data_IF_693050988197
#
_entry.id   IF_693050988197
#
_cell.length_a   1.000
_cell.length_b   1.000
_cell.length_c   1.000
_cell.angle_alpha   90.00
_cell.angle_beta   90.00
_cell.angle_gamma   90.00
#
_symmetry.space_group_name_H-M   'P 1'
#
loop_
_entity.id
_entity.type
_entity.pdbx_description
1 polymer ?
#
# COMPACT_ATOMS: atom_id res chain seq x y z
N UNK A 1 -12.51 22.71 4.59
CA UNK A 1 -10.36 23.48 4.70
C UNK A 1 -9.97 23.27 3.45
N UNK A 2 -9.55 24.15 2.75
CA UNK A 2 -9.26 24.09 1.58
C UNK A 2 -7.35 23.40 1.80
N UNK A 3 -7.33 22.36 1.30
CA UNK A 3 -5.96 22.25 1.05
C UNK A 3 -4.91 22.55 -0.05
N UNK A 4 -4.03 23.59 0.29
CA UNK A 4 -3.34 24.25 -0.86
C UNK A 4 -4.20 25.71 -1.30
N UNK A 5 -4.91 25.96 -0.34
CA UNK A 5 -5.01 27.97 -0.17
C UNK A 5 -3.47 28.73 -0.16
N UNK A 6 -3.56 28.95 -1.00
CA UNK A 6 -1.97 30.57 -1.32
C UNK A 6 -1.28 29.98 -2.21
N UNK A 7 -0.78 28.66 -2.79
CA UNK A 7 -0.31 28.35 -3.66
C UNK A 7 1.28 27.82 -3.11
N UNK A 8 1.04 27.41 -1.69
CA UNK A 8 2.32 27.06 -1.15
C UNK A 8 1.73 25.00 -1.21
N UNK A 9 2.66 24.37 -1.55
CA UNK A 9 2.88 23.04 -2.36
C UNK A 9 2.56 22.16 -0.95
N UNK A 10 0.72 21.38 -0.69
CA UNK A 10 0.45 20.24 0.33
C UNK A 10 1.53 19.49 0.68
N UNK A 11 1.84 19.92 2.38
CA UNK A 11 2.70 18.24 2.98
C UNK A 11 1.48 17.37 3.31
N UNK A 12 1.90 16.35 3.33
CA UNK A 12 1.46 15.00 3.72
C UNK A 12 0.31 15.16 4.93
N UNK A 13 0.73 15.71 6.18
CA UNK A 13 -0.71 16.45 6.95
C UNK A 13 -1.71 16.94 6.54
N UNK A 14 -1.76 17.36 5.48
CA UNK A 14 -2.48 18.79 4.57
C UNK A 14 -3.64 17.53 3.93
N UNK A 15 -2.45 16.76 3.18
CA UNK A 15 -3.19 15.75 2.57
C UNK A 15 -4.39 14.19 3.13
N UNK A 16 -3.38 14.48 4.27
CA UNK A 16 -3.90 13.23 5.39
C UNK A 16 -5.54 13.66 5.68
N UNK A 17 -5.62 14.82 5.93
CA UNK A 17 -6.74 15.20 6.22
C UNK A 17 -7.97 15.57 5.44
N UNK A 18 -7.88 15.08 4.07
CA UNK A 18 -9.03 14.86 3.15
C UNK A 18 -9.35 13.43 3.14
N UNK A 19 -11.11 13.06 3.05
CA UNK A 19 -11.90 11.85 3.05
C UNK A 19 -11.15 11.07 2.09
N UNK A 20 -10.05 9.69 2.62
CA UNK A 20 -9.91 9.10 1.58
C UNK A 20 -8.51 8.68 1.04
N UNK A 21 -7.75 9.31 1.72
CA UNK A 21 -6.23 9.92 1.88
C UNK A 21 -5.45 9.49 2.98
N UNK A 22 -5.31 8.12 3.25
CA UNK A 22 -4.04 7.75 4.08
C UNK A 22 -2.53 7.44 4.68
N UNK A 23 -2.13 7.68 5.26
CA UNK A 23 -0.72 8.04 5.37
C UNK A 23 0.15 7.73 4.29
N UNK A 24 -0.06 6.28 3.07
CA UNK A 24 0.48 6.24 2.52
C UNK A 24 0.60 7.08 1.22
N UNK A 25 -0.67 7.17 0.96
CA UNK A 25 -1.16 7.94 -0.43
C UNK A 25 -0.75 9.57 0.50
N UNK A 26 -1.32 10.08 0.87
CA UNK A 26 -0.42 11.56 1.16
C UNK A 26 1.13 11.49 1.73
N UNK A 27 2.02 10.45 2.16
CA UNK A 27 3.68 10.72 1.74
C UNK A 27 4.16 10.76 0.06
N UNK A 28 3.47 9.56 -0.10
CA UNK A 28 3.51 9.51 -2.01
C UNK A 28 3.05 10.60 -2.91
N UNK A 29 2.14 11.41 -2.45
CA UNK A 29 1.64 12.36 -3.20
C UNK A 29 2.36 13.56 -2.88
N UNK A 30 2.88 13.97 -1.66
CA UNK A 30 3.86 15.08 -0.87
C UNK A 30 5.60 14.62 -1.60
N UNK A 31 6.21 13.56 -1.19
CA UNK A 31 7.18 13.10 -1.84
C UNK A 31 7.63 13.24 -3.40
N UNK A 32 6.49 13.02 -3.99
CA UNK A 32 6.52 12.29 -5.41
C UNK A 32 6.31 13.92 -6.32
N UNK A 33 4.91 14.36 -5.74
CA UNK A 33 4.46 15.62 -6.62
C UNK A 33 5.19 16.94 -6.67
N UNK A 34 5.52 16.89 -4.65
CA UNK A 34 6.04 18.13 -4.10
C UNK A 34 7.15 18.20 -3.31
N UNK A 35 7.94 16.46 -3.62
CA UNK A 35 9.47 17.27 -3.49
C UNK A 35 9.93 16.87 -1.28
N UNK A 36 7.94 16.46 -0.99
CA UNK A 36 8.50 16.51 0.47
C UNK A 36 8.91 15.50 1.48
N UNK A 37 10.33 15.81 2.46
CA UNK A 37 11.08 14.64 2.35
C UNK A 37 10.67 13.59 3.55
N UNK A 38 9.02 13.07 3.44
CA UNK A 38 8.32 11.80 3.85
C UNK A 38 9.13 10.75 2.43
N UNK A 39 9.17 9.98 3.81
CA UNK A 39 9.48 8.15 3.63
C UNK A 39 8.10 7.75 3.13
N UNK A 40 7.81 6.67 1.77
CA UNK A 40 6.26 5.96 1.90
C UNK A 40 7.11 4.58 1.62
N UNK A 41 5.95 4.00 2.83
CA UNK A 41 6.01 2.48 3.14
C UNK A 41 4.51 1.80 2.35
N UNK A 42 4.73 1.12 1.77
CA UNK A 42 3.26 0.36 1.07
C UNK A 42 4.36 -1.29 1.09
N UNK A 43 3.38 -2.08 0.76
CA UNK A 43 3.71 -3.49 0.65
C UNK A 43 4.89 -4.18 0.17
N UNK A 44 5.46 -2.99 -0.53
CA UNK A 44 6.61 -3.59 -1.31
C UNK A 44 8.19 -3.53 -0.87
N UNK A 45 7.98 -1.78 -0.52
CA UNK A 45 8.94 -1.28 0.60
C UNK A 45 8.79 -1.88 1.93
N UNK A 46 7.99 -2.77 2.83
CA UNK A 46 8.05 -3.01 3.73
C UNK A 46 8.62 -4.38 4.22
N UNK A 47 8.16 -5.32 2.69
CA UNK A 47 9.45 -6.29 2.39
C UNK A 47 10.81 -6.04 2.15
N UNK A 48 11.32 -5.24 1.27
CA UNK A 48 12.40 -4.35 1.40
C UNK A 48 13.29 -4.04 2.19
N UNK A 49 12.96 -3.84 3.16
CA UNK A 49 12.99 -3.48 4.66
C UNK A 49 13.20 -4.39 5.44
N UNK A 50 12.49 -5.50 5.45
CA UNK A 50 12.05 -6.11 6.87
C UNK A 50 13.23 -6.98 5.83
N UNK A 51 13.71 -7.42 5.23
CA UNK A 51 14.99 -8.19 4.22
C UNK A 51 16.33 -7.27 4.54
N UNK A 52 16.52 -6.43 4.13
CA UNK A 52 17.55 -5.61 4.49
C UNK A 52 18.28 -5.92 5.86
N UNK A 53 17.09 -5.73 6.90
CA UNK A 53 17.42 -5.81 8.38
C UNK A 53 17.06 -7.27 8.77
N UNK A 54 16.78 -8.41 7.93
CA UNK A 54 16.82 -9.89 8.37
C UNK A 54 15.51 -9.70 9.72
N UNK A 55 14.38 -8.69 9.52
CA UNK A 55 13.02 -8.77 10.47
C UNK A 55 12.14 -9.40 9.93
N UNK A 56 11.91 -10.51 10.88
CA UNK A 56 10.51 -10.95 11.31
C UNK A 56 9.55 -10.99 11.25
N UNK A 57 9.55 -9.92 12.24
CA UNK A 57 7.82 -9.09 12.16
C UNK A 57 8.41 -7.39 12.18
N UNK A 58 8.16 -6.72 11.23
CA UNK A 58 8.16 -4.97 11.39
C UNK A 58 7.14 -4.38 11.23
N UNK A 59 7.34 -3.89 12.80
CA UNK A 59 5.98 -3.48 12.98
C UNK A 59 5.75 -2.16 12.36
N UNK A 60 4.65 -1.34 12.03
CA UNK A 60 4.47 -0.12 11.71
C UNK A 60 5.41 0.97 11.96
N UNK A 61 5.93 1.30 12.95
CA UNK A 61 6.74 2.18 13.33
C UNK A 61 8.22 2.39 13.31
N UNK A 62 8.11 0.71 13.55
CA UNK A 62 10.13 0.65 13.14
C UNK A 62 9.94 0.97 11.22
N UNK A 63 8.71 0.14 10.72
CA UNK A 63 8.57 0.63 9.29
C UNK A 63 9.17 2.39 8.74
N UNK A 64 8.15 2.70 9.19
CA UNK A 64 8.38 4.18 9.18
C UNK A 64 9.52 5.13 9.27
N UNK A 65 9.88 4.76 11.03
CA UNK A 65 11.26 5.41 11.44
C UNK A 65 12.77 4.83 10.29
N UNK A 66 12.69 3.39 9.76
CA UNK A 66 13.58 2.91 9.30
C UNK A 66 13.81 3.47 7.98
N UNK A 67 12.41 3.69 7.34
CA UNK A 67 12.41 4.29 6.06
C UNK A 67 12.79 5.69 5.56
N UNK A 68 12.38 6.45 7.08
CA UNK A 68 12.62 7.76 6.98
C UNK A 68 14.15 8.02 7.48
N UNK A 69 14.91 7.31 7.80
CA UNK A 69 16.43 7.03 8.24
C UNK A 69 17.19 7.07 7.23
N UNK A 70 16.36 5.91 6.35
CA UNK A 70 16.87 6.05 4.90
C UNK A 70 16.88 6.71 3.51
N UNK A 71 16.06 7.86 4.14
CA UNK A 71 15.46 8.31 3.26
C UNK A 71 16.11 9.11 2.20
N UNK A 72 16.87 9.51 1.04
CA UNK A 72 17.02 10.49 0.36
C UNK A 72 16.68 12.20 -0.14
N UNK A 73 17.62 12.95 1.07
CA UNK A 73 16.51 14.41 1.05
C UNK A 73 16.57 14.88 0.15
N UNK A 74 17.28 14.52 -0.93
CA UNK A 74 17.57 15.55 -2.55
C UNK A 74 16.68 15.00 -3.24
N UNK A 75 16.45 14.32 -3.23
CA UNK A 75 15.20 13.50 -4.06
C UNK A 75 14.39 12.50 -3.87
N UNK A 76 13.23 12.96 -3.14
CA UNK A 76 12.50 11.72 -1.82
C UNK A 76 11.53 11.02 -2.78
N UNK A 77 10.73 11.86 -3.46
CA UNK A 77 10.31 11.55 -4.61
C UNK A 77 10.71 9.90 -5.29
N UNK A 78 11.85 10.30 -6.00
CA UNK A 78 12.79 9.76 -6.67
C UNK A 78 13.02 8.36 -5.83
N UNK A 79 13.57 8.74 -4.50
CA UNK A 79 14.22 7.65 -3.70
C UNK A 79 13.04 6.96 -3.39
N UNK A 80 11.64 7.15 -3.15
CA UNK A 80 10.36 6.05 -2.55
C UNK A 80 10.15 5.25 -3.93
N UNK A 81 9.97 5.94 -5.26
CA UNK A 81 9.66 5.09 -6.59
C UNK A 81 10.73 4.23 -6.63
N UNK A 82 12.17 4.14 -6.49
CA UNK A 82 12.81 3.45 -6.95
C UNK A 82 12.71 2.17 -5.91
N UNK A 83 12.84 2.31 -4.39
CA UNK A 83 12.13 1.44 -3.64
C UNK A 83 11.00 0.44 -3.71
N UNK A 84 9.92 1.15 -4.10
CA UNK A 84 8.76 0.67 -4.52
C UNK A 84 8.96 -0.37 -5.59
N UNK A 85 9.77 0.24 -6.37
CA UNK A 85 10.00 -0.32 -8.14
C UNK A 85 11.01 -1.48 -7.67
N UNK A 86 11.96 -1.37 -6.87
CA UNK A 86 12.79 -2.63 -6.17
C UNK A 86 12.46 -3.97 -5.99
N UNK A 87 11.10 -3.32 -4.73
CA UNK A 87 10.06 -4.32 -4.29
C UNK A 87 9.23 -5.02 -5.18
N UNK A 88 8.77 -4.39 -6.36
CA UNK A 88 7.99 -4.88 -7.56
C UNK A 88 8.53 -5.85 -8.02
N UNK A 89 9.90 -5.25 -8.78
CA UNK A 89 10.56 -6.30 -9.74
C UNK A 89 11.78 -7.23 -9.32
N UNK A 90 12.33 -7.16 -8.83
CA UNK A 90 13.35 -7.89 -8.22
C UNK A 90 13.30 -8.31 -6.94
N UNK A 91 13.35 -7.23 -5.65
CA UNK A 91 13.04 -8.15 -4.31
C UNK A 91 11.82 -8.62 -4.32
N UNK A 92 11.39 -9.32 -5.12
CA UNK A 92 9.43 -10.17 -5.23
C UNK A 92 9.47 -11.00 -4.08
N UNK A 93 8.36 -11.31 -3.60
CA UNK A 93 7.64 -12.39 -2.73
C UNK A 93 7.60 -13.23 -2.48
N UNK A 94 7.87 -14.09 -3.87
CA UNK A 94 8.59 -15.25 -3.72
C UNK A 94 9.55 -14.74 -4.68
N UNK A 95 10.85 -16.02 -4.69
CA UNK A 95 11.99 -16.22 -5.81
C UNK A 95 12.44 -14.72 -5.85
N UNK A 96 12.86 -14.14 -4.96
CA UNK A 96 13.62 -12.66 -4.94
C UNK A 96 14.71 -12.05 -6.12
N UNK A 97 15.26 -11.95 -7.02
CA UNK A 97 16.52 -11.87 -7.49
C UNK A 97 17.44 -11.40 -6.93
N UNK A 98 17.96 -11.59 -5.82
CA UNK A 98 18.86 -11.24 -5.10
C UNK A 98 20.32 -11.08 -5.64
N UNK A 99 20.70 -12.21 -6.37
CA UNK A 99 21.85 -12.08 -7.80
C UNK A 99 21.59 -10.74 -8.26
N UNK A 100 20.95 -10.19 -8.57
CA UNK A 100 20.60 -8.75 -9.35
C UNK A 100 20.30 -7.84 -8.74
N UNK A 101 20.44 -7.79 -7.47
CA UNK A 101 19.71 -6.85 -6.24
C UNK A 101 20.57 -6.20 -6.25
N UNK A 102 20.41 -4.57 -6.27
CA UNK A 102 21.44 -3.59 -6.83
C UNK A 102 21.76 -3.06 -4.90
N UNK A 103 21.33 -3.35 -3.94
CA UNK A 103 21.70 -3.32 -2.88
C UNK A 103 21.73 -4.59 -2.19
N UNK A 104 22.00 -5.59 -2.46
CA UNK A 104 22.27 -7.04 -1.99
C UNK A 104 23.38 -7.32 -1.17
N UNK A 105 24.98 -6.34 -1.54
CA UNK A 105 25.90 -6.02 -0.38
C UNK A 105 25.31 -5.67 0.86
N UNK A 106 24.16 -5.05 1.34
CA UNK A 106 23.25 -4.40 2.63
C UNK A 106 22.61 -4.89 2.90
N UNK A 107 22.32 -6.29 2.20
CA UNK A 107 20.84 -6.94 2.62
C UNK A 107 21.23 -7.98 3.56
N UNK A 108 20.91 -8.02 4.96
CA UNK A 108 21.08 -9.23 6.11
C UNK A 108 20.34 -10.30 5.39
N UNK A 109 19.20 -10.40 5.34
CA UNK A 109 18.02 -11.44 4.82
C UNK A 109 18.45 -11.71 3.57
N UNK A 110 19.49 -11.75 2.73
CA UNK A 110 19.39 -12.25 1.10
C UNK A 110 19.40 -13.30 1.22
N UNK A 111 19.90 -14.23 1.93
CA UNK A 111 20.62 -15.39 1.57
C UNK A 111 19.13 -16.54 2.42
N UNK A 112 17.80 -16.14 2.69
CA UNK A 112 16.99 -16.45 3.07
C UNK A 112 15.72 -15.68 3.20
N UNK A 113 15.60 -15.09 2.06
CA UNK A 113 14.71 -13.82 1.71
C UNK A 113 13.20 -13.95 1.99
N UNK A 114 12.73 -15.37 1.69
CA UNK A 114 11.49 -15.36 2.00
C UNK A 114 11.01 -15.53 3.47
N UNK A 115 11.99 -15.76 4.28
CA UNK A 115 11.63 -15.59 5.72
C UNK A 115 11.49 -14.69 6.00
N UNK A 116 11.61 -13.52 5.50
CA UNK A 116 11.35 -11.94 5.76
C UNK A 116 10.61 -11.41 4.85
N UNK A 117 9.22 -10.22 5.51
CA UNK A 117 8.62 -11.16 7.03
C UNK A 117 8.30 -12.38 6.83
N UNK A 118 8.05 -12.20 7.97
CA UNK A 118 6.70 -13.73 8.34
C UNK A 118 5.82 -14.06 8.01
N UNK A 119 5.04 -14.51 7.30
CA UNK A 119 3.79 -15.04 7.06
C UNK A 119 3.06 -14.45 7.82
N UNK A 120 2.04 -13.68 7.84
CA UNK A 120 0.76 -13.84 8.70
C UNK A 120 -0.41 -14.41 8.40
N UNK A 121 -0.71 -15.63 9.29
CA UNK A 121 -2.04 -16.58 9.10
C UNK A 121 -2.93 -15.70 8.92
N UNK A 122 -3.87 -15.29 7.49
CA UNK A 122 -5.19 -14.61 7.81
C UNK A 122 -6.10 -15.95 7.82
N UNK A 123 -7.07 -15.30 9.04
CA UNK A 123 -8.25 -15.82 9.25
C UNK A 123 -9.25 -15.06 8.27
N UNK A 124 -9.96 -16.33 7.25
CA UNK A 124 -10.65 -15.47 5.81
C UNK A 124 -12.04 -15.87 7.11
N UNK A 125 -13.14 -14.95 7.06
CA UNK A 125 -14.48 -15.08 7.71
C UNK A 125 -15.53 -15.46 6.95
N UNK A 126 -16.00 -17.16 6.77
CA UNK A 126 -16.64 -17.17 6.16
C UNK A 126 -18.22 -16.14 5.72
N UNK A 127 -18.67 -15.81 4.82
CA UNK A 127 -19.85 -15.03 4.61
C UNK A 127 -20.79 -15.61 4.18
N UNK A 128 -22.27 -16.15 4.20
CA UNK A 128 -22.88 -16.79 3.99
C UNK A 128 -24.26 -15.96 3.34
N UNK A 129 -24.23 -15.59 1.85
CA UNK A 129 -25.16 -14.74 1.86
C UNK A 129 -26.08 -15.54 0.58
N UNK A 130 -27.21 -15.00 0.61
CA UNK A 130 -28.45 -15.30 -0.47
C UNK A 130 -29.22 -14.06 -1.21
N UNK A 131 -29.00 -14.69 -2.45
CA UNK A 131 -29.52 -13.34 -3.44
C UNK A 131 -30.74 -13.69 -4.61
N UNK A 132 -31.80 -12.82 -4.28
CA UNK A 132 -32.79 -12.81 -5.30
C UNK A 132 -32.73 -12.60 -6.44
N UNK A 133 -32.49 -13.55 -7.96
CA UNK A 133 -32.86 -12.54 -9.23
C UNK A 133 -34.01 -12.75 -9.60
N UNK A 134 -34.88 -11.67 -9.70
CA UNK A 134 -36.14 -11.04 -10.11
C UNK A 134 -35.95 -10.53 -11.58
N UNK A 135 -36.23 -11.69 -12.77
CA UNK A 135 -36.58 -11.44 -14.08
C UNK A 135 -37.31 -10.77 -14.44
N UNK A 136 -37.47 -9.40 -15.54
CA UNK A 136 -38.70 -9.42 -16.03
C UNK A 136 -38.63 -9.57 -17.22
N UNK A 137 -40.03 -9.55 -17.97
CA UNK A 137 -40.63 -9.54 -19.31
C UNK A 137 -39.65 -9.64 -20.51
N UNK A 138 -38.82 -8.31 -20.07
CA UNK A 138 -37.98 -7.95 -21.26
C UNK A 138 -36.31 -8.77 -21.34
N UNK A 139 -36.44 -9.78 -20.22
CA UNK A 139 -35.33 -10.33 -20.11
C UNK A 139 -34.41 -9.76 -19.43
N UNK A 140 -34.67 -8.37 -18.62
CA UNK A 140 -33.40 -8.10 -17.79
C UNK A 140 -33.94 -8.19 -16.11
N UNK A 141 -32.47 -8.05 -15.51
CA UNK A 141 -32.82 -8.42 -13.99
C UNK A 141 -32.98 -6.71 -13.11
N UNK A 142 -33.92 -7.52 -11.97
CA UNK A 142 -33.76 -6.06 -10.98
C UNK A 142 -32.87 -5.97 -10.06
N UNK A 143 -32.12 -4.61 -10.35
CA UNK A 143 -30.83 -4.40 -9.06
C UNK A 143 -31.42 -3.43 -8.49
N UNK A 144 -30.85 -3.80 -7.36
CA UNK A 144 -30.50 -2.45 -6.02
C UNK A 144 -29.40 -1.86 -5.86
N UNK A 145 -29.74 -0.62 -5.38
CA UNK A 145 -28.09 0.00 -4.67
C UNK A 145 -28.28 -0.43 -3.37
N UNK A 146 -26.37 -1.05 -2.99
CA UNK A 146 -26.04 -1.98 -1.96
C UNK A 146 -25.71 -0.49 -1.29
N UNK A 147 -26.38 -0.89 -0.17
CA UNK A 147 -25.88 -0.54 1.25
C UNK A 147 -25.08 -0.52 2.21
N UNK A 148 -24.00 0.00 3.10
CA UNK A 148 -23.41 -0.47 4.01
C UNK A 148 -21.64 -0.09 3.44
N UNK A 149 -20.69 -0.74 4.00
CA UNK A 149 -19.18 -0.78 4.05
C UNK A 149 -18.75 -1.72 2.83
N UNK A 150 -19.21 -2.72 2.70
CA UNK A 150 -18.96 -3.86 1.89
C UNK A 150 -19.83 -3.32 0.57
N UNK A 151 -19.16 -3.10 -0.69
CA UNK A 151 -19.35 -2.57 -1.88
C UNK A 151 -20.70 -2.02 -1.92
N UNK A 152 -20.79 -0.58 -1.28
CA UNK A 152 -21.60 0.05 -1.02
C UNK A 152 -21.47 0.96 -2.18
N UNK A 153 -22.88 1.49 -2.73
CA UNK A 153 -22.58 2.20 -4.00
C UNK A 153 -22.84 1.33 -5.45
N UNK A 154 -22.10 0.02 -5.39
CA UNK A 154 -22.37 -0.95 -6.56
C UNK A 154 -23.87 -0.42 -6.43
N UNK A 155 -24.33 -1.38 -8.07
CA UNK A 155 -25.36 -2.26 -7.81
C UNK A 155 -25.21 -3.63 -7.62
N UNK A 156 -26.77 -4.34 -7.66
CA UNK A 156 -26.64 -5.66 -7.02
C UNK A 156 -28.03 -6.28 -7.21
N UNK A 157 -27.76 -7.66 -6.98
CA UNK A 157 -29.35 -7.98 -7.32
C UNK A 157 -30.19 -7.75 -5.44
N UNK A 158 -30.95 -8.05 -5.33
CA UNK A 158 -31.66 -8.05 -3.42
C UNK A 158 -30.61 -9.17 -2.97
N UNK A 159 -29.78 -9.19 -2.03
CA UNK A 159 -29.15 -10.13 -0.76
C UNK A 159 -29.30 -9.62 0.69
N UNK A 160 -29.91 -10.76 1.18
CA UNK A 160 -30.18 -10.67 2.54
C UNK A 160 -29.13 -11.63 3.37
#
# INVERSE_FOLDING_TARGET
>A
RQVGAEGLAPRASDLEALPGIGPYTAAAVASIAFGEPVAVVDGNVRRVLARIFAQADPHPRWLQETAQALLFQGDPGRWNQALMELGATVCTPRSPRCVLCPIALFCEGKDDAERYPASRVRRQRGVHAAALALRGQRGGFVLEKRNGQALGGLGGVPVR
#
